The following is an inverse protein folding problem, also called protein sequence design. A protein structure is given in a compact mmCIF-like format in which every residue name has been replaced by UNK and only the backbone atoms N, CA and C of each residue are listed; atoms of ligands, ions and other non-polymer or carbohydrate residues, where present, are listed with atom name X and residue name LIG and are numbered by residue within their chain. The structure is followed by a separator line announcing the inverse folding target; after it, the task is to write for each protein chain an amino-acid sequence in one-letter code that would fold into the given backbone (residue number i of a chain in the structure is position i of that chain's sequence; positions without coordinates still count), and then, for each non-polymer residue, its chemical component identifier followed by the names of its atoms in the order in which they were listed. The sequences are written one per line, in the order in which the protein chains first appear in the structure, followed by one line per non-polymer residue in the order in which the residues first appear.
data_IF_166383351988
#
_entry.id   IF_166383351988
#
_cell.length_a   1.000
_cell.length_b   1.000
_cell.length_c   1.000
_cell.angle_alpha   90.00
_cell.angle_beta   90.00
_cell.angle_gamma   90.00
#
_symmetry.space_group_name_H-M   'P 1'
#
loop_
_entity.id
_entity.type
_entity.pdbx_description
1 polymer ?
#
# COMPACT_ATOMS: atom_id res chain seq x y z
N UNK A 1 -34.09 -36.96 -19.89
CA UNK A 1 -34.05 -35.69 -19.78
C UNK A 1 -32.06 -35.34 -19.32
N UNK A 2 -32.08 -34.53 -20.14
CA UNK A 2 -30.59 -34.33 -19.96
C UNK A 2 -30.00 -33.38 -19.17
N UNK A 3 -29.56 -33.29 -18.25
CA UNK A 3 -29.60 -31.84 -17.18
C UNK A 3 -27.89 -31.29 -18.02
N UNK A 4 -27.79 -29.94 -18.56
CA UNK A 4 -27.32 -29.43 -19.43
C UNK A 4 -26.61 -28.68 -18.01
N UNK A 5 -24.88 -29.35 -17.50
CA UNK A 5 -24.39 -28.71 -17.11
C UNK A 5 -23.75 -26.99 -17.61
N UNK A 6 -24.35 -25.87 -16.68
CA UNK A 6 -23.78 -24.91 -17.03
C UNK A 6 -22.47 -24.46 -16.86
N UNK A 7 -21.58 -24.66 -17.84
CA UNK A 7 -20.52 -24.11 -18.19
C UNK A 7 -20.17 -22.92 -17.47
N UNK A 8 -19.11 -22.95 -16.73
CA UNK A 8 -18.40 -21.95 -16.04
C UNK A 8 -17.97 -20.97 -17.20
N UNK A 9 -18.26 -19.52 -17.39
CA UNK A 9 -18.09 -18.48 -18.65
C UNK A 9 -15.76 -17.94 -18.15
N UNK A 10 -15.05 -18.83 -18.85
CA UNK A 10 -14.06 -18.32 -19.00
C UNK A 10 -13.57 -17.23 -19.88
N UNK A 11 -13.29 -16.42 -18.69
CA UNK A 11 -12.36 -15.20 -19.82
C UNK A 11 -13.02 -13.44 -18.78
N UNK A 12 -13.90 -13.66 -18.03
CA UNK A 12 -14.58 -12.32 -17.08
C UNK A 12 -13.42 -12.47 -15.56
N UNK A 13 -12.89 -11.03 -15.63
CA UNK A 13 -12.76 -10.47 -14.32
C UNK A 13 -13.27 -11.66 -13.12
N UNK A 14 -12.98 -11.49 -11.74
CA UNK A 14 -13.71 -12.39 -10.87
C UNK A 14 -14.78 -10.62 -10.28
N UNK A 15 -15.65 -11.08 -9.32
CA UNK A 15 -16.15 -9.59 -8.48
C UNK A 15 -14.86 -9.35 -8.19
N UNK A 16 -13.89 -10.23 -7.16
CA UNK A 16 -12.99 -9.65 -6.51
C UNK A 16 -11.93 -8.74 -7.10
N UNK A 17 -11.40 -8.77 -8.57
CA UNK A 17 -10.80 -8.00 -8.89
C UNK A 17 -11.71 -6.93 -9.91
N UNK A 18 -12.42 -6.92 -10.53
CA UNK A 18 -13.01 -5.64 -10.10
C UNK A 18 -13.61 -4.78 -9.42
N UNK A 19 -13.65 -5.62 -8.09
CA UNK A 19 -13.43 -3.87 -6.93
C UNK A 19 -12.42 -3.90 -6.65
N UNK A 20 -11.40 -4.89 -7.08
CA UNK A 20 -10.03 -3.79 -6.65
C UNK A 20 -9.55 -2.82 -7.97
N UNK A 21 -9.85 -3.29 -9.27
CA UNK A 21 -9.28 -2.38 -9.89
C UNK A 21 -10.07 -1.18 -9.95
N UNK A 22 -11.23 -1.30 -9.86
CA UNK A 22 -11.78 -0.07 -9.34
C UNK A 22 -11.69 0.81 -8.41
N UNK A 23 -11.91 0.17 -7.40
CA UNK A 23 -10.91 0.78 -6.17
C UNK A 23 -9.41 1.62 -6.58
N UNK A 24 -8.27 0.85 -7.20
CA UNK A 24 -7.10 0.78 -8.16
C UNK A 24 -7.55 2.26 -9.05
N UNK A 25 -8.69 2.71 -9.81
CA UNK A 25 -8.93 4.00 -10.51
C UNK A 25 -9.19 5.28 -9.73
N UNK A 26 -10.09 4.85 -8.48
CA UNK A 26 -10.34 5.80 -7.38
C UNK A 26 -8.78 6.07 -7.01
N UNK A 27 -7.91 5.65 -6.26
CA UNK A 27 -6.84 5.69 -5.90
C UNK A 27 -6.10 6.24 -7.03
N UNK A 28 -6.47 6.62 -8.12
CA UNK A 28 -5.44 7.11 -9.45
C UNK A 28 -5.96 8.41 -9.58
N UNK A 29 -7.39 8.59 -9.58
CA UNK A 29 -7.94 10.00 -9.32
C UNK A 29 -7.84 10.69 -7.89
N UNK A 30 -7.80 10.16 -6.74
CA UNK A 30 -7.43 10.67 -5.98
C UNK A 30 -8.69 10.78 -5.02
N UNK A 31 -9.57 10.52 -5.39
CA UNK A 31 -10.97 10.51 -4.50
C UNK A 31 -11.34 8.88 -3.69
N UNK A 32 -10.62 7.89 -4.08
CA UNK A 32 -10.42 6.80 -3.22
C UNK A 32 -11.53 6.75 -1.53
N UNK A 33 -10.84 7.79 -0.52
CA UNK A 33 -11.25 7.94 0.52
C UNK A 33 -12.35 8.50 0.57
N UNK A 34 -13.04 8.84 -0.48
CA UNK A 34 -14.49 9.76 -0.25
C UNK A 34 -15.69 8.50 -1.23
N UNK A 35 -15.22 7.49 -1.80
CA UNK A 35 -16.24 6.95 -2.64
C UNK A 35 -16.82 5.43 -1.36
N UNK A 36 -18.09 5.88 -1.35
CA UNK A 36 -18.88 4.44 -0.71
C UNK A 36 -18.45 3.14 -0.89
N UNK A 37 -18.31 2.14 -0.25
CA UNK A 37 -18.62 0.81 -0.77
C UNK A 37 -19.51 0.51 -1.85
N UNK A 38 -20.74 0.96 -1.65
CA UNK A 38 -22.08 0.81 -2.42
C UNK A 38 -21.59 1.29 -3.97
N UNK A 39 -21.32 2.66 -3.92
CA UNK A 39 -20.74 3.54 -5.26
C UNK A 39 -20.02 2.23 -5.87
N UNK A 40 -18.75 2.29 -5.51
CA UNK A 40 -17.25 1.05 -5.92
C UNK A 40 -18.06 -0.08 -6.57
N UNK A 41 -19.48 -0.64 -5.93
CA UNK A 41 -19.88 -1.84 -6.04
C UNK A 41 -21.04 -1.44 -7.43
N UNK A 42 -21.70 -0.66 -7.28
CA UNK A 42 -22.69 -0.71 -8.32
C UNK A 42 -21.91 -0.66 -9.61
N UNK A 43 -20.24 0.57 -9.72
CA UNK A 43 -19.71 1.65 -11.03
C UNK A 43 -19.47 -0.34 -11.37
N UNK A 44 -18.79 -0.80 -10.70
CA UNK A 44 -18.52 -1.94 -11.44
C UNK A 44 -19.78 -3.77 -11.44
N UNK A 45 -20.59 -3.13 -11.44
CA UNK A 45 -21.99 -4.02 -11.58
C UNK A 45 -22.23 -4.77 -10.68
N UNK A 46 -21.46 -4.84 -9.44
CA UNK A 46 -21.95 -6.46 -8.28
C UNK A 46 -22.63 -5.60 -7.12
N UNK A 47 -23.00 -6.59 -6.21
CA UNK A 47 -23.50 -6.54 -4.96
C UNK A 47 -22.38 -6.06 -4.29
N UNK A 48 -22.56 -4.95 -3.00
CA UNK A 48 -21.93 -3.97 -2.32
C UNK A 48 -21.23 -5.29 -0.94
N UNK A 49 -22.44 -6.10 -0.47
CA UNK A 49 -22.07 -7.65 0.43
C UNK A 49 -20.68 -8.17 -0.64
N UNK A 50 -20.35 -8.19 -1.48
CA UNK A 50 -19.17 -8.66 -2.25
C UNK A 50 -17.81 -7.98 -1.40
N UNK A 51 -17.89 -6.84 -1.40
CA UNK A 51 -16.61 -6.24 -0.65
C UNK A 51 -16.50 -6.70 0.54
N UNK A 52 -17.35 -6.85 1.36
CA UNK A 52 -17.45 -7.43 2.94
C UNK A 52 -17.08 -9.54 2.43
N UNK A 53 -17.67 -9.80 1.69
CA UNK A 53 -17.29 -11.09 1.24
C UNK A 53 -16.34 -11.50 0.43
N UNK A 54 -15.22 -10.55 0.09
CA UNK A 54 -13.84 -10.66 -0.96
C UNK A 54 -12.63 -9.86 0.18
N UNK A 55 -13.00 -8.96 0.93
CA UNK A 55 -12.24 -8.30 1.80
C UNK A 55 -12.50 -7.77 2.62
N UNK A 56 -13.30 -8.24 3.73
CA UNK A 56 -13.97 -8.30 5.04
C UNK A 56 -14.51 -7.03 5.40
N UNK A 57 -13.69 -5.67 4.52
CA UNK A 57 -14.57 -4.76 5.17
C UNK A 57 -13.94 -3.46 3.83
N UNK A 58 -14.39 -2.37 3.71
CA UNK A 58 -14.03 -1.01 2.81
C UNK A 58 -12.53 -1.09 3.06
N UNK A 59 -12.44 -0.58 4.14
CA UNK A 59 -10.93 -0.55 4.79
C UNK A 59 -10.11 -0.86 3.99
N UNK A 60 -10.43 -2.68 4.12
CA UNK A 60 -9.20 -3.46 3.66
C UNK A 60 -9.24 -3.64 2.21
N UNK A 61 -10.43 -3.26 1.28
CA UNK A 61 -10.23 -2.80 -0.03
C UNK A 61 -9.59 -1.69 -0.27
N UNK A 62 -8.94 -0.65 0.09
CA UNK A 62 -8.75 0.38 0.34
C UNK A 62 -7.49 0.22 0.30
N UNK A 63 -6.92 -0.37 1.46
CA UNK A 63 -5.85 -0.73 1.79
C UNK A 63 -5.01 -1.74 0.80
N UNK A 64 -5.82 -2.66 0.18
CA UNK A 64 -5.84 -3.37 -0.81
C UNK A 64 -4.97 -2.87 -2.49
N UNK A 65 -5.89 -1.22 -2.34
CA UNK A 65 -5.84 -0.99 -3.79
C UNK A 65 -4.48 -0.18 -3.79
N UNK A 66 -4.44 1.07 -1.85
CA UNK A 66 -2.88 1.42 -1.98
C UNK A 66 -1.75 0.67 -2.20
N UNK A 67 -2.46 -0.44 -1.22
CA UNK A 67 -0.81 -1.51 -1.71
C UNK A 67 -0.81 -1.58 -2.87
N UNK A 68 -1.19 -2.04 -3.88
CA UNK A 68 -0.79 -1.92 -5.45
C UNK A 68 -0.59 -0.72 -6.06
N UNK A 69 -1.01 0.49 -5.78
CA UNK A 69 0.21 2.12 -6.20
C UNK A 69 1.46 1.89 -5.35
N UNK A 70 1.82 1.34 -3.63
CA UNK A 70 2.55 1.79 -3.25
C UNK A 70 3.78 0.13 -3.42
N UNK A 71 2.85 -0.80 -3.94
CA UNK A 71 3.48 -2.28 -3.73
C UNK A 71 4.48 -2.55 -2.30
N UNK A 72 4.44 -1.91 -1.19
CA UNK A 72 5.53 -2.19 -0.11
C UNK A 72 6.07 -3.53 0.24
N UNK A 73 5.36 -4.86 -0.29
CA UNK A 73 5.60 -5.85 -0.01
C UNK A 73 6.62 -5.69 -1.68
N UNK A 74 6.40 -5.94 -2.54
CA UNK A 74 7.22 -5.65 -3.72
C UNK A 74 8.73 -5.26 -3.51
N UNK A 75 8.56 -3.53 -2.82
CA UNK A 75 9.73 -3.37 -2.34
C UNK A 75 10.40 -4.16 -1.42
N UNK A 76 9.91 -4.98 -0.29
CA UNK A 76 10.64 -5.59 0.23
C UNK A 76 11.26 -6.79 -0.36
N UNK A 77 10.40 -7.32 -1.32
CA UNK A 77 10.80 -8.49 -2.36
C UNK A 77 12.12 -8.47 -3.16
N UNK A 78 12.10 -6.81 -3.75
CA UNK A 78 12.75 -6.84 -4.64
C UNK A 78 14.13 -5.92 -4.20
N UNK A 79 14.07 -5.81 -2.38
CA UNK A 79 15.48 -5.57 -1.84
C UNK A 79 16.36 -6.69 -1.37
N UNK A 80 15.60 -7.98 -1.49
CA UNK A 80 16.26 -9.10 -1.44
C UNK A 80 17.92 -9.06 -2.55
N UNK A 81 18.78 -9.10 -1.51
CA UNK A 81 20.15 -10.02 -2.42
C UNK A 81 20.00 -11.37 -2.37
N UNK A 82 20.82 -12.22 -3.72
CA UNK A 82 21.14 -13.30 -4.13
C UNK A 82 20.58 -14.39 -3.17
N UNK A 83 21.36 -13.91 -2.50
CA UNK A 83 21.65 -14.77 -0.92
C UNK A 83 19.85 -15.07 -0.16
N UNK A 84 19.15 -14.31 -0.70
CA UNK A 84 17.44 -14.06 0.09
C UNK A 84 17.49 -13.20 1.15
N UNK A 85 18.52 -12.64 1.39
CA UNK A 85 18.94 -11.61 2.73
C UNK A 85 18.18 -10.07 2.72
N UNK A 86 17.85 -9.50 3.21
CA UNK A 86 17.01 -8.04 3.12
C UNK A 86 18.60 -6.80 3.09
N UNK A 87 18.72 -6.34 2.09
CA UNK A 87 19.68 -5.42 1.72
C UNK A 87 18.92 -3.78 1.59
N UNK A 88 19.66 -3.28 3.12
CA UNK A 88 18.92 -2.34 3.31
C UNK A 88 19.31 -1.04 2.57
N UNK A 89 19.88 -1.41 1.31
CA UNK A 89 20.25 0.24 0.70
C UNK A 89 19.45 -0.39 -0.56
N UNK A 90 18.93 -0.93 -0.91
CA UNK A 90 17.98 -1.83 -1.70
C UNK A 90 16.45 -0.89 -1.13
N UNK A 91 16.67 -1.41 0.00
CA UNK A 91 14.97 -1.32 1.09
C UNK A 91 15.16 0.24 0.81
N UNK A 92 15.66 1.18 1.19
CA UNK A 92 15.99 2.71 1.72
C UNK A 92 15.57 3.75 0.21
N UNK A 93 16.17 2.84 -0.49
CA UNK A 93 16.25 3.55 -2.16
C UNK A 93 15.21 3.37 -2.69
N UNK A 94 14.20 1.66 -2.85
CA UNK A 94 13.12 1.44 -2.97
C UNK A 94 11.88 2.07 -2.35
N UNK A 95 12.12 2.14 -0.96
CA UNK A 95 10.84 3.56 -0.50
C UNK A 95 10.84 4.74 -1.31
N UNK A 96 11.63 5.20 -1.10
CA UNK A 96 12.28 6.64 -1.53
C UNK A 96 11.86 6.91 -3.35
N UNK A 97 12.15 5.18 -3.73
CA UNK A 97 11.73 5.57 -4.89
C UNK A 97 10.14 5.64 -5.35
N UNK A 98 9.59 4.65 -4.58
CA UNK A 98 8.06 4.86 -4.52
C UNK A 98 6.98 6.17 -4.08
N UNK A 99 7.29 7.04 -3.08
CA UNK A 99 7.47 7.83 -2.72
C UNK A 99 7.43 9.04 -3.33
N UNK A 100 8.81 9.19 -4.69
CA UNK A 100 8.98 9.72 -5.76
C UNK A 100 8.55 9.89 -7.09
N UNK A 101 7.84 8.58 -6.97
CA UNK A 101 7.21 8.12 -8.33
C UNK A 101 6.29 9.43 -9.06
N UNK A 102 6.56 9.93 -10.35
CA UNK A 102 5.80 11.49 -10.70
C UNK A 102 3.78 11.15 -10.33
N UNK A 103 3.41 9.96 -11.17
CA UNK A 103 2.31 9.31 -10.77
C UNK A 103 1.77 8.79 -9.24
N UNK A 104 2.39 8.54 -8.83
CA UNK A 104 2.06 7.50 -7.32
C UNK A 104 2.63 8.14 -6.32
N UNK A 105 3.27 8.93 -6.08
CA UNK A 105 4.27 9.77 -4.88
C UNK A 105 2.89 10.56 -4.62
N UNK A 106 2.57 11.70 -5.19
CA UNK A 106 1.46 12.75 -4.88
C UNK A 106 0.14 12.11 -4.32
N UNK A 107 -0.26 11.07 -4.69
CA UNK A 107 -1.79 10.32 -4.56
C UNK A 107 -1.68 9.86 -3.00
N UNK A 108 0.23 9.18 -2.72
CA UNK A 108 0.71 8.26 -1.76
C UNK A 108 1.05 9.55 -0.24
N UNK A 109 1.05 10.84 -0.69
CA UNK A 109 1.36 11.91 0.71
C UNK A 109 -0.05 12.34 0.30
N UNK A 110 -0.82 12.57 -0.27
CA UNK A 110 -2.65 13.07 0.23
C UNK A 110 -3.09 12.09 0.73
N UNK A 111 -3.28 10.61 0.74
CA UNK A 111 -3.70 9.41 0.98
C UNK A 111 -3.33 9.48 2.48
N UNK A 112 -1.89 9.84 3.10
CA UNK A 112 -1.20 9.84 4.08
C UNK A 112 -1.86 11.32 4.98
N UNK A 113 -2.10 12.14 4.28
CA UNK A 113 -2.34 13.33 4.81
C UNK A 113 -3.56 12.82 5.31
N UNK A 114 -4.80 12.49 4.68
CA UNK A 114 -6.25 12.23 5.38
C UNK A 114 -6.26 11.12 5.94
N UNK A 115 -5.03 9.93 6.20
CA UNK A 115 -5.44 8.95 7.08
C UNK A 115 -4.64 9.72 8.83
N UNK A 116 -3.93 11.45 8.72
CA UNK A 116 -3.26 11.39 9.69
C UNK A 116 -4.87 12.55 10.03
N UNK A 117 -5.44 12.98 9.62
CA UNK A 117 -6.57 13.74 9.59
C UNK A 117 -7.53 12.77 10.54
N UNK A 118 -7.39 12.01 10.74
CA UNK A 118 -8.65 10.92 11.39
C UNK A 118 -9.83 10.31 10.58
N UNK A 119 -9.40 10.23 9.02
CA UNK A 119 -9.98 9.07 8.52
C UNK A 119 -10.23 7.59 9.04
N UNK A 120 -11.25 7.33 8.85
CA UNK A 120 -11.70 5.90 9.43
C UNK A 120 -11.32 4.91 8.54
N UNK A 121 -10.44 4.94 7.81
CA UNK A 121 -9.34 4.29 7.20
C UNK A 121 -8.03 3.54 7.47
N UNK A 122 -7.96 3.92 8.73
CA UNK A 122 -6.98 4.25 9.68
C UNK A 122 -6.78 2.40 10.15
N UNK A 123 -7.50 2.09 10.70
CA UNK A 123 -7.43 0.41 11.09
C UNK A 123 -6.92 -0.51 10.33
N UNK A 124 -7.85 -0.48 9.53
CA UNK A 124 -7.33 -1.59 7.58
C UNK A 124 -6.07 -1.08 7.69
N UNK A 125 -5.76 -0.11 7.27
CA UNK A 125 -4.16 0.13 6.72
C UNK A 125 -3.14 0.07 7.79
N UNK A 126 -3.18 -0.54 9.02
CA UNK A 126 -2.60 -0.42 10.80
C UNK A 126 -2.19 -1.98 10.18
N UNK A 127 -3.63 -3.08 10.29
CA UNK A 127 -3.71 -4.15 9.90
C UNK A 127 -2.69 -4.51 8.81
N UNK A 128 -3.02 -4.18 7.59
CA UNK A 128 -1.79 -4.17 6.43
C UNK A 128 -1.17 -4.42 6.36
N UNK A 129 -0.57 -2.84 6.95
CA UNK A 129 1.03 -3.05 7.14
C UNK A 129 1.58 -3.52 8.30
N UNK A 130 0.86 -3.60 9.42
CA UNK A 130 1.19 -5.14 10.11
C UNK A 130 1.35 -6.37 9.59
N UNK A 131 0.73 -6.70 8.41
CA UNK A 131 0.83 -8.01 8.05
C UNK A 131 1.89 -8.23 6.54
N UNK A 132 1.58 -7.00 5.77
CA UNK A 132 2.62 -6.94 4.56
C UNK A 132 3.90 -6.50 4.48
N UNK A 133 4.04 -5.82 5.65
CA UNK A 133 5.49 -5.14 5.64
C UNK A 133 5.99 -5.36 6.98
N UNK A 134 5.35 -5.21 8.44
CA UNK A 134 5.93 -5.47 9.71
C UNK A 134 6.64 -6.93 9.80
N UNK A 135 5.53 -7.85 9.77
CA UNK A 135 5.59 -9.34 9.79
C UNK A 135 6.96 -9.61 8.75
N UNK A 136 6.71 -9.50 7.86
CA UNK A 136 8.02 -9.99 7.19
C UNK A 136 9.55 -9.48 7.54
N UNK A 137 9.92 -7.87 7.46
CA UNK A 137 10.61 -7.39 8.42
C UNK A 137 10.82 -8.24 9.68
N UNK A 138 9.79 -8.41 10.84
CA UNK A 138 10.08 -9.40 11.65
C UNK A 138 10.70 -10.89 11.61
N UNK A 139 10.96 -11.32 10.43
CA UNK A 139 10.99 -12.79 10.05
C UNK A 139 12.71 -12.45 9.22
N UNK A 140 13.03 -11.21 8.70
CA UNK A 140 14.30 -11.09 8.30
C UNK A 140 15.33 -10.45 9.34
N UNK A 141 14.99 -10.15 10.37
CA UNK A 141 15.80 -8.84 11.17
C UNK A 141 15.47 -9.25 12.77
N UNK A 142 14.64 -9.72 13.11
CA UNK A 142 13.83 -9.73 14.27
C UNK A 142 12.99 -9.10 14.84
N UNK A 143 12.68 -8.95 15.98
CA UNK A 143 11.15 -8.16 16.27
C UNK A 143 12.09 -6.76 16.41
N UNK A 144 12.75 -6.67 17.38
CA UNK A 144 13.31 -5.03 17.73
C UNK A 144 13.64 -4.66 16.87
N UNK A 145 14.50 -5.01 15.69
CA UNK A 145 14.89 -4.65 14.77
C UNK A 145 14.14 -3.93 13.93
N UNK A 146 13.07 -4.89 13.70
CA UNK A 146 11.85 -4.52 12.40
C UNK A 146 11.09 -3.32 13.13
N UNK A 147 11.25 -3.23 14.38
CA UNK A 147 10.25 -2.15 15.08
C UNK A 147 10.76 -0.91 14.72
N UNK A 148 12.50 -0.82 15.14
CA UNK A 148 12.99 0.46 14.48
C UNK A 148 12.91 1.10 13.44
N UNK A 149 13.26 -0.11 12.46
CA UNK A 149 13.14 0.14 11.11
C UNK A 149 11.80 1.01 10.65
N UNK A 150 10.80 0.02 11.24
CA UNK A 150 9.29 0.41 10.92
C UNK A 150 8.97 1.80 11.58
N UNK A 151 9.55 2.08 12.70
CA UNK A 151 10.07 4.08 13.07
C UNK A 151 10.44 4.94 12.38
N UNK A 152 11.90 4.49 11.83
CA UNK A 152 12.51 5.37 10.96
C UNK A 152 11.25 5.22 9.84
N UNK A 153 11.15 4.95 9.02
CA UNK A 153 10.62 4.57 7.48
C UNK A 153 9.52 5.68 7.94
N UNK A 154 8.55 5.59 8.78
CA UNK A 154 7.15 5.85 8.79
C UNK A 154 7.59 7.35 9.80
N UNK A 155 8.09 7.41 10.64
CA UNK A 155 8.76 9.39 11.27
C UNK A 155 9.68 9.84 9.71
N UNK A 156 10.46 9.00 8.99
CA UNK A 156 10.90 10.11 7.85
C UNK A 156 10.19 10.32 6.92
N UNK A 157 9.16 9.15 6.13
CA UNK A 157 8.02 9.27 5.46
C UNK A 157 7.03 10.53 5.99
N UNK A 158 6.76 10.50 6.65
CA UNK A 158 5.84 11.42 7.35
C UNK A 158 6.84 13.03 7.29
N UNK A 159 7.38 13.09 8.13
CA UNK A 159 8.23 14.40 8.10
C UNK A 159 8.89 14.93 6.51
N UNK A 160 9.25 13.84 5.22
CA UNK A 160 9.06 14.48 4.31
C UNK A 160 8.34 15.04 3.67
N UNK A 161 6.76 13.53 3.38
CA UNK A 161 5.95 13.86 2.53
C UNK A 161 4.62 14.02 2.80
N UNK A 162 4.65 14.01 4.21
CA UNK A 162 3.20 14.39 5.25
C UNK A 162 3.43 15.69 5.46
N UNK A 163 4.41 16.06 6.37
CA UNK A 163 4.24 17.17 7.14
C UNK A 163 5.26 18.21 6.11
N UNK A 164 6.22 17.98 4.97
CA UNK A 164 6.80 18.39 4.72
C UNK A 164 7.93 19.55 5.09
N UNK A 165 8.66 18.69 6.33
CA UNK A 165 9.31 19.11 6.92
C UNK A 165 10.67 19.85 6.09
N UNK A 166 11.30 21.30 6.35
CA UNK A 166 12.32 21.61 5.11
C UNK A 166 13.26 21.30 5.37
N UNK A 167 13.74 20.91 6.17
CA UNK A 167 14.65 19.87 7.02
C UNK A 167 15.05 18.32 5.58
N UNK A 168 14.00 17.88 5.27
CA UNK A 168 14.11 16.82 4.90
C UNK A 168 13.53 17.31 3.20
N UNK A 169 12.49 18.30 3.19
CA UNK A 169 12.43 18.54 1.54
C UNK A 169 13.67 19.10 0.63
N UNK A 170 14.60 19.42 1.36
CA UNK A 170 15.82 20.23 0.88
C UNK A 170 16.62 18.77 0.15
N UNK A 171 16.68 18.00 0.47
CA UNK A 171 17.16 16.43 0.26
C UNK A 171 16.86 16.07 -1.27
N UNK A 172 17.81 15.95 -1.75
CA UNK A 172 17.70 15.24 -3.12
C UNK A 172 17.29 13.86 -3.35
N UNK A 173 16.74 13.05 -3.60
CA UNK A 173 16.53 11.64 -3.62
C UNK A 173 17.55 10.64 -3.49
N UNK A 174 18.96 11.08 -3.73
CA UNK A 174 19.82 9.88 -3.54
C UNK A 174 20.48 10.46 -2.11
N UNK A 175 20.37 11.77 -1.30
CA UNK A 175 19.96 12.07 -0.40
C UNK A 175 19.74 11.58 0.63
N UNK A 176 17.98 11.37 0.61
CA UNK A 176 16.70 11.07 1.22
C UNK A 176 16.95 9.87 1.35
N UNK A 177 17.42 8.68 0.40
CA UNK A 177 17.83 7.00 0.39
C UNK A 177 19.19 7.07 1.03
N UNK A 178 20.27 7.59 1.22
CA UNK A 178 21.40 7.53 2.20
C UNK A 178 21.09 8.14 3.79
N UNK A 179 20.51 9.18 3.68
CA UNK A 179 19.78 9.44 5.18
C UNK A 179 19.14 8.00 5.76
N UNK A 180 18.46 7.80 5.37
CA UNK A 180 17.16 7.15 5.52
C UNK A 180 17.86 5.27 5.74
N UNK A 181 18.66 5.09 4.78
CA UNK A 181 19.75 3.84 5.10
C UNK A 181 20.66 3.90 5.91
N UNK A 182 20.95 5.18 6.57
CA UNK A 182 21.73 5.58 7.89
C UNK A 182 21.09 5.06 9.36
N UNK A 183 19.28 5.51 8.87
CA UNK A 183 18.93 5.26 9.83
C UNK A 183 18.32 3.58 10.06
N UNK A 184 17.91 3.13 9.18
CA UNK A 184 17.74 1.48 9.57
C UNK A 184 18.55 0.60 9.77
N UNK A 185 19.85 1.13 9.68
CA UNK A 185 21.00 -0.01 10.53
C UNK A 185 21.00 0.20 11.87
#
# INVERSE_FOLDING_TARGET
MVNKRRGRPRGGSTARQRLLDAAQEHFDRGDLATISSRELAAEVGVSHTLVNYHFGSREALVAAAVSLGAAPHDVIALSRDRDGRLDLARLAHGIIGVWEHPEHGPRLAEFARRLASGDASGASIAEYLQHSVFQPLVRDVGRDQARRMATAIIGFLFGRYVIALPMFTVLTREEAGRLLLGMLR
#
